data_IF_803165848343
#
_entry.id   IF_803165848343
#
_cell.length_a   1.000
_cell.length_b   1.000
_cell.length_c   1.000
_cell.angle_alpha   90.00
_cell.angle_beta   90.00
_cell.angle_gamma   90.00
#
_symmetry.space_group_name_H-M   'P 1'
#
loop_
_entity.id
_entity.type
_entity.pdbx_description
1 polymer ?
#
# COMPACT_ATOMS: atom_id res chain seq x y z
N UNK A 1 15.53 -8.76 -4.26
CA UNK A 1 15.52 -8.33 -5.81
C UNK A 1 14.45 -7.00 -5.74
N UNK A 2 14.37 -6.47 -6.69
CA UNK A 2 13.64 -5.27 -6.89
C UNK A 2 12.71 -5.46 -8.70
N UNK A 3 11.66 -4.58 -8.71
CA UNK A 3 11.11 -4.96 -9.89
C UNK A 3 11.47 -4.99 -11.36
N UNK A 4 12.48 -3.53 -11.15
CA UNK A 4 13.23 -3.26 -12.38
C UNK A 4 14.10 -4.59 -12.65
N UNK A 5 15.43 -5.09 -11.60
CA UNK A 5 16.45 -6.29 -11.78
C UNK A 5 15.89 -7.41 -11.96
N UNK A 6 14.27 -7.85 -11.33
CA UNK A 6 13.43 -8.28 -12.61
C UNK A 6 12.73 -8.37 -13.59
N UNK A 7 13.24 -7.38 -14.38
CA UNK A 7 12.26 -7.28 -15.55
C UNK A 7 11.11 -6.44 -15.89
N UNK A 8 10.66 -5.75 -14.30
CA UNK A 8 9.49 -5.19 -14.70
C UNK A 8 9.80 -4.10 -14.77
N UNK A 9 8.49 -3.08 -15.66
CA UNK A 9 8.54 -1.93 -15.75
C UNK A 9 7.55 -0.90 -14.60
N UNK A 10 8.26 0.00 -14.58
CA UNK A 10 7.18 0.93 -14.20
C UNK A 10 6.21 2.49 -14.77
N UNK A 11 5.41 2.29 -14.66
CA UNK A 11 4.81 2.99 -16.02
C UNK A 11 4.58 4.66 -15.21
N UNK A 12 4.41 4.36 -13.67
CA UNK A 12 3.90 5.64 -12.99
C UNK A 12 4.81 5.18 -11.60
N UNK A 13 5.31 6.27 -10.61
CA UNK A 13 5.33 6.37 -9.16
C UNK A 13 5.47 7.26 -9.13
N UNK A 14 4.82 7.39 -7.45
CA UNK A 14 4.09 8.59 -6.59
C UNK A 14 4.33 8.19 -5.37
N UNK A 15 5.11 9.31 -4.91
CA UNK A 15 5.62 9.26 -3.25
C UNK A 15 4.59 10.23 -3.11
N UNK A 16 3.67 9.72 -1.68
CA UNK A 16 2.70 10.92 -0.73
C UNK A 16 3.58 11.90 -0.12
N UNK A 17 4.46 11.45 0.35
CA UNK A 17 5.97 12.09 1.53
C UNK A 17 4.44 11.32 3.01
N UNK A 18 4.90 11.86 4.24
CA UNK A 18 4.50 10.92 5.55
C UNK A 18 4.15 12.43 6.57
N UNK A 19 3.62 13.47 5.91
CA UNK A 19 3.55 14.37 6.86
C UNK A 19 1.79 14.35 7.29
N UNK A 20 1.43 15.12 7.74
CA UNK A 20 -0.18 14.71 8.45
C UNK A 20 -1.09 15.30 7.70
N UNK A 21 -0.56 16.85 6.96
CA UNK A 21 -1.45 17.13 6.14
C UNK A 21 -0.99 16.87 4.76
N UNK A 22 -1.99 16.24 4.14
CA UNK A 22 -1.74 15.68 2.84
C UNK A 22 -2.65 16.09 1.98
N UNK A 23 -2.31 16.55 -0.13
CA UNK A 23 -3.32 17.70 -0.94
C UNK A 23 -3.53 16.44 -1.29
N UNK A 24 -3.49 15.61 -1.24
CA UNK A 24 -3.63 13.78 -1.97
C UNK A 24 -4.25 12.80 -1.14
N UNK A 25 -4.79 11.72 -1.29
CA UNK A 25 -4.89 10.62 -0.78
C UNK A 25 -4.42 9.50 -1.56
N UNK A 26 -4.82 8.38 -0.81
CA UNK A 26 -4.21 6.82 -1.82
C UNK A 26 -5.46 6.25 -2.65
N UNK A 27 -6.62 6.88 -2.21
CA UNK A 27 -7.89 6.38 -3.12
C UNK A 27 -7.91 7.62 -4.33
N UNK A 28 -7.88 8.81 -4.04
CA UNK A 28 -7.16 9.69 -5.42
C UNK A 28 -6.14 8.97 -6.69
N UNK A 29 -4.98 8.58 -6.21
CA UNK A 29 -4.08 7.59 -6.85
C UNK A 29 -4.16 6.37 -7.34
N UNK A 30 -5.28 6.08 -6.54
CA UNK A 30 -5.14 4.31 -7.04
C UNK A 30 -6.37 4.73 -8.25
N UNK A 31 -7.10 5.83 -7.71
CA UNK A 31 -8.30 6.29 -9.66
C UNK A 31 -7.78 6.62 -10.82
N UNK A 32 -6.04 6.97 -10.52
CA UNK A 32 -5.37 7.55 -11.43
C UNK A 32 -4.92 6.23 -12.38
N UNK A 33 -4.17 5.29 -11.53
CA UNK A 33 -3.51 4.48 -11.55
C UNK A 33 -4.27 3.07 -12.28
N UNK A 34 -5.88 3.05 -11.69
CA UNK A 34 -6.63 2.03 -12.09
C UNK A 34 -7.36 2.71 -13.87
N UNK A 35 -6.80 3.69 -14.14
CA UNK A 35 -7.21 4.44 -15.66
C UNK A 35 -6.20 4.54 -16.54
N UNK A 36 -4.75 4.24 -15.75
CA UNK A 36 -4.06 4.39 -17.02
C UNK A 36 -3.42 3.47 -17.45
N UNK A 37 -3.37 3.22 -19.32
CA UNK A 37 -3.59 1.66 -20.21
C UNK A 37 -2.24 1.58 -19.56
N UNK A 38 -1.69 2.09 -19.38
CA UNK A 38 -0.04 1.29 -19.20
C UNK A 38 0.23 0.50 -17.49
N UNK A 39 -0.55 0.62 -16.84
CA UNK A 39 -0.32 0.18 -15.54
C UNK A 39 -1.79 -1.15 -15.57
N UNK A 40 -0.27 -2.42 -15.73
CA UNK A 40 -1.43 -3.75 -15.41
C UNK A 40 -1.40 -3.90 -13.69
N UNK A 41 -0.43 -3.76 -13.27
CA UNK A 41 -0.66 -4.50 -11.47
C UNK A 41 -0.19 -2.77 -10.77
N UNK A 42 -0.82 -3.03 -10.13
CA UNK A 42 -0.63 -1.92 -8.90
C UNK A 42 0.01 -2.31 -7.48
N UNK A 43 0.68 -1.32 -7.36
CA UNK A 43 1.88 -1.65 -5.97
C UNK A 43 1.66 -0.52 -4.79
N UNK A 44 1.11 -1.22 -3.71
CA UNK A 44 1.13 0.18 -2.59
C UNK A 44 2.07 -0.45 -1.69
N UNK A 45 2.72 1.14 -1.75
CA UNK A 45 3.73 0.72 -0.44
C UNK A 45 3.12 1.69 0.94
N UNK A 46 2.94 1.29 1.94
CA UNK A 46 2.06 1.81 3.25
C UNK A 46 3.59 2.10 4.19
N UNK A 47 2.86 2.77 5.21
CA UNK A 47 3.58 2.58 6.86
C UNK A 47 2.47 2.19 7.78
N UNK A 48 3.12 1.89 8.59
CA UNK A 48 2.14 2.08 10.17
C UNK A 48 1.92 3.55 10.24
N UNK A 49 0.78 3.90 10.85
CA UNK A 49 0.03 5.42 11.37
C UNK A 49 -0.52 5.80 10.40
N UNK A 50 -1.46 6.56 10.65
CA UNK A 50 -2.67 7.45 9.68
C UNK A 50 -3.63 5.85 9.54
N UNK A 51 -4.47 6.41 8.09
CA UNK A 51 -5.26 5.83 7.89
C UNK A 51 -5.40 6.01 6.80
N UNK A 52 -4.37 6.20 5.28
CA UNK A 52 -4.88 5.88 4.41
C UNK A 52 -5.51 4.37 3.59
N UNK A 53 -4.22 3.27 4.29
CA UNK A 53 -4.34 1.80 3.47
C UNK A 53 -5.47 1.43 3.74
N UNK A 54 -6.63 1.81 5.12
CA UNK A 54 -7.84 1.28 5.17
C UNK A 54 -9.05 1.94 4.25
N UNK A 55 -8.35 3.60 3.88
CA UNK A 55 -9.23 4.11 3.08
C UNK A 55 -9.06 3.92 1.83
N UNK A 56 -7.57 3.16 1.48
CA UNK A 56 -7.25 2.40 0.34
C UNK A 56 -8.31 1.47 -0.29
N UNK A 57 -8.46 0.19 0.99
CA UNK A 57 -8.72 -0.84 0.88
C UNK A 57 -10.62 -0.93 0.34
N UNK A 58 -11.39 0.48 0.98
CA UNK A 58 -12.48 0.73 1.00
C UNK A 58 -13.11 1.11 -0.77
N UNK A 59 -11.65 1.68 -0.85
CA UNK A 59 -11.70 2.14 -2.13
C UNK A 59 -11.29 1.53 -3.40
N UNK A 60 -10.67 0.01 -3.35
CA UNK A 60 -10.37 -0.75 -3.98
C UNK A 60 -11.89 -1.85 -4.23
N UNK A 61 -12.10 -2.08 -3.12
CA UNK A 61 -13.15 -3.06 -2.93
C UNK A 61 -14.83 -2.57 -4.01
N UNK A 62 -14.97 -1.10 -4.10
CA UNK A 62 -15.86 -0.37 -4.74
C UNK A 62 -15.34 -0.67 -6.27
N UNK A 63 -14.48 0.15 -6.47
CA UNK A 63 -14.02 0.93 -7.98
C UNK A 63 -12.54 0.14 -8.31
N UNK A 64 -11.84 -0.24 -7.71
CA UNK A 64 -10.26 -0.70 -8.41
C UNK A 64 -10.81 -1.94 -9.33
N UNK A 65 -10.23 -1.99 -10.56
CA UNK A 65 -10.62 -3.49 -11.37
C UNK A 65 -9.26 -3.99 -11.43
N UNK A 66 -8.11 -3.25 -11.67
CA UNK A 66 -6.67 -3.89 -11.72
C UNK A 66 -6.09 -4.70 -10.65
N UNK A 67 -5.31 -5.70 -9.98
CA UNK A 67 -4.67 -6.04 -9.68
C UNK A 67 -3.84 -5.38 -8.61
N UNK A 68 -3.89 -5.15 -6.83
CA UNK A 68 -3.23 -4.57 -6.57
C UNK A 68 -2.69 -5.56 -5.35
N UNK A 69 -1.46 -5.53 -4.76
CA UNK A 69 -0.57 -5.44 -4.34
C UNK A 69 -0.08 -5.00 -3.20
N UNK A 70 0.33 -5.03 -1.96
CA UNK A 70 0.85 -4.12 -0.74
C UNK A 70 1.60 -4.81 0.32
N UNK A 71 2.31 -3.66 0.32
CA UNK A 71 3.56 -4.20 1.32
C UNK A 71 3.31 -2.93 2.36
N UNK A 72 3.79 -3.25 3.76
CA UNK A 72 3.68 -2.04 4.84
C UNK A 72 4.51 -2.16 5.75
N UNK A 73 5.45 -1.01 5.54
CA UNK A 73 6.77 -0.66 6.01
C UNK A 73 6.50 -1.24 7.68
N UNK A 74 7.38 -1.71 9.01
CA UNK A 74 6.75 -1.54 9.83
C UNK A 74 5.97 -2.78 10.79
N UNK A 75 5.55 -3.24 9.95
CA UNK A 75 4.48 -4.60 10.78
C UNK A 75 5.23 -5.60 11.76
N UNK A 76 6.54 -5.25 11.53
CA UNK A 76 7.20 -6.39 13.02
C UNK A 76 8.03 -5.59 13.73
N UNK A 77 7.87 -3.80 13.25
CA UNK A 77 8.01 -3.12 14.65
C UNK A 77 7.78 -3.20 16.06
N UNK A 78 8.77 -3.46 17.08
CA UNK A 78 8.25 -3.52 18.11
C UNK A 78 7.32 -2.29 18.74
N UNK A 79 6.60 -2.66 19.37
CA UNK A 79 5.34 -1.75 20.05
C UNK A 79 5.99 -0.32 20.80
N UNK A 80 7.21 -0.59 21.17
CA UNK A 80 7.57 0.48 22.00
C UNK A 80 8.70 1.08 20.89
N UNK A 81 8.94 1.26 19.79
CA UNK A 81 9.33 1.86 18.98
C UNK A 81 8.77 3.01 18.37
N UNK A 82 8.69 4.17 18.83
CA UNK A 82 8.15 5.13 17.66
C UNK A 82 9.14 5.53 16.16
N UNK A 83 8.33 4.58 15.28
CA UNK A 83 8.65 4.86 13.88
C UNK A 83 9.19 6.47 13.56
N UNK A 84 9.98 7.23 13.07
CA UNK A 84 10.60 8.43 12.96
C UNK A 84 9.75 9.28 11.94
N UNK A 85 8.78 8.92 11.46
CA UNK A 85 7.98 9.33 10.54
C UNK A 85 6.75 10.49 11.66
N UNK A 86 7.06 12.04 11.14
CA UNK A 86 5.73 12.57 11.78
C UNK A 86 4.32 11.94 11.30
N UNK A 87 4.08 11.18 10.42
CA UNK A 87 2.15 10.30 10.18
C UNK A 87 2.39 9.27 10.97
N UNK A 88 3.23 8.89 11.53
CA UNK A 88 3.10 7.30 12.10
C UNK A 88 2.52 7.15 13.42
N UNK A 89 1.50 8.15 13.84
CA UNK A 89 -0.01 8.35 15.09
C UNK A 89 -1.03 7.28 14.65
N UNK A 90 -0.75 6.31 15.70
CA UNK A 90 -1.86 5.42 15.69
C UNK A 90 -3.15 5.68 16.61
N UNK A 91 -3.90 5.78 16.09
CA UNK A 91 -5.27 6.61 15.98
C UNK A 91 -6.24 5.72 17.60
N UNK A 92 -6.63 6.56 18.92
CA UNK A 92 -7.10 5.55 19.97
C UNK A 92 -8.56 4.87 19.34
N UNK A 93 -8.94 4.67 18.23
CA UNK A 93 -10.34 3.82 18.12
C UNK A 93 -9.86 2.96 17.48
N UNK A 94 -8.45 1.97 17.24
CA UNK A 94 -7.80 1.00 17.33
C UNK A 94 -7.77 1.03 15.35
N UNK A 95 -7.81 2.59 14.75
CA UNK A 95 -7.09 2.35 13.48
C UNK A 95 -5.68 3.00 13.00
N UNK A 96 -4.96 2.57 12.42
CA UNK A 96 -3.97 2.68 11.77
C UNK A 96 -2.57 1.76 12.57
N UNK A 97 -2.91 1.00 13.32
CA UNK A 97 -2.07 -0.30 13.62
C UNK A 97 -1.92 -1.05 12.09
N UNK A 98 -0.71 -1.94 12.75
CA UNK A 98 -0.28 -2.62 11.59
C UNK A 98 -1.72 -3.51 11.43
N UNK A 99 -1.84 -4.25 12.67
CA UNK A 99 -3.21 -5.09 12.31
C UNK A 99 -4.41 -4.50 11.41
N UNK A 100 -4.91 -3.63 12.12
CA UNK A 100 -6.19 -3.02 11.37
C UNK A 100 -5.45 -2.70 9.75
N UNK A 101 -4.79 -2.12 9.13
CA UNK A 101 -4.29 -2.33 7.87
C UNK A 101 -4.19 -3.60 7.00
N UNK A 102 -3.65 -4.43 7.77
CA UNK A 102 -3.80 -5.65 6.88
C UNK A 102 -5.08 -6.76 7.17
N UNK A 103 -5.91 -6.17 7.81
CA UNK A 103 -7.13 -6.81 7.75
C UNK A 103 -7.79 -5.85 7.09
N UNK A 104 -7.82 -4.90 6.63
CA UNK A 104 -7.82 -4.07 5.89
C UNK A 104 -8.41 -4.59 4.02
N UNK A 105 -6.68 -5.05 4.24
CA UNK A 105 -6.45 -5.49 2.72
C UNK A 105 -6.59 -7.02 2.69
N UNK A 106 -6.39 -7.70 3.61
CA UNK A 106 -6.70 -9.04 3.04
C UNK A 106 -8.29 -8.98 3.21
N UNK A 107 -8.94 -8.27 3.72
CA UNK A 107 -10.85 -8.03 3.63
C UNK A 107 -11.60 -8.38 2.09
N UNK A 108 -10.27 -7.27 1.16
CA UNK A 108 -10.61 -6.65 -0.14
C UNK A 108 -9.56 -8.09 -0.87
N UNK A 109 -8.90 -8.61 -0.56
CA UNK A 109 -8.39 -9.90 -1.48
C UNK A 109 -7.22 -9.45 -2.13
N UNK A 110 -6.55 -8.38 -1.41
CA UNK A 110 -5.20 -7.71 -2.08
C UNK A 110 -3.84 -8.85 -0.86
N UNK A 111 -2.91 -9.06 -1.78
CA UNK A 111 -1.87 -9.75 -1.34
C UNK A 111 -1.19 -8.96 -1.11
N UNK A 112 -0.54 -9.54 1.16
CA UNK A 112 0.31 -8.38 1.25
C UNK A 112 1.71 -8.75 1.36
N UNK A 113 2.63 -8.26 1.28
CA UNK A 113 3.85 -8.72 0.79
C UNK A 113 4.87 -8.73 2.43
N UNK A 114 5.31 -9.42 2.51
CA UNK A 114 5.82 -9.83 4.50
C UNK A 114 7.74 -9.10 4.50
N UNK A 115 7.95 -8.98 3.09
CA UNK A 115 8.74 -8.73 3.09
C UNK A 115 9.26 -7.99 1.47
N UNK A 116 9.93 -6.76 1.48
CA UNK A 116 9.93 -5.70 0.37
C UNK A 116 10.29 -6.69 -1.14
N UNK A 117 11.48 -7.98 -1.21
CA UNK A 117 11.51 -8.34 -2.17
C UNK A 117 10.42 -9.33 -2.45
N UNK A 118 9.45 -9.77 -1.88
CA UNK A 118 8.33 -10.56 -2.01
C UNK A 118 7.40 -10.04 -3.09
N UNK A 119 7.31 -8.71 -2.67
CA UNK A 119 6.73 -7.47 -4.15
C UNK A 119 6.63 -8.34 -5.41
N UNK A 120 8.03 -8.49 -5.90
CA UNK A 120 7.98 -8.84 -6.85
C UNK A 120 7.20 -10.34 -7.31
N UNK A 121 7.10 -11.30 -6.62
CA UNK A 121 6.82 -12.49 -6.84
C UNK A 121 5.38 -12.49 -6.89
N UNK A 122 4.56 -11.75 -6.06
CA UNK A 122 3.32 -11.16 -5.95
C UNK A 122 2.86 -10.45 -7.24
N UNK A 123 3.69 -9.52 -7.73
CA UNK A 123 3.77 -8.45 -9.02
C UNK A 123 3.46 -9.40 -10.12
N UNK A 124 4.56 -10.56 -9.87
CA UNK A 124 4.52 -11.49 -11.40
C UNK A 124 3.35 -12.16 -11.37
N UNK A 125 2.82 -13.02 -10.28
CA UNK A 125 1.52 -13.82 -10.25
C UNK A 125 0.48 -13.33 -10.59
N UNK A 126 0.46 -11.64 -10.75
CA UNK A 126 -0.49 -10.83 -11.33
C UNK A 126 -0.79 -11.10 -12.37
N UNK A 127 0.42 -11.08 -13.15
CA UNK A 127 0.92 -10.69 -14.82
C UNK A 127 0.48 -12.25 -15.25
N UNK A 128 1.01 -13.26 -14.67
CA UNK A 128 0.89 -14.57 -15.65
C UNK A 128 -0.37 -15.46 -15.92
#
# INVERSE_FOLDING_TARGET
>A
VNLSKAGLGQSTVIGMGADPVVFTSMPDILGLFDKDPDTDVIVIVGEVGGIQEEKAAEYIDRWVTKPVVAYIAGLNAPQEKRMGHAGAIIRGDGKGTPQSKTAAFNEVGVDIARYPAEVVDLVKNHLS
#
